data_IF_130639577809
#
_entry.id   IF_130639577809
#
_cell.length_a   1.000
_cell.length_b   1.000
_cell.length_c   1.000
_cell.angle_alpha   90.00
_cell.angle_beta   90.00
_cell.angle_gamma   90.00
#
_symmetry.space_group_name_H-M   'P 1'
#
loop_
_entity.id
_entity.type
_entity.pdbx_description
1 polymer ?
#
# COMPACT_ATOMS: atom_id res chain seq x y z
N UNK A 1 -22.30 -4.05 17.89
CA UNK A 1 -21.78 -2.87 16.74
C UNK A 1 -20.99 -1.53 17.65
N UNK A 2 -19.86 -0.88 17.31
CA UNK A 2 -19.31 -0.41 18.41
C UNK A 2 -17.85 -0.89 18.46
N UNK A 3 -16.88 -1.58 17.58
CA UNK A 3 -15.56 -2.37 17.14
C UNK A 3 -14.99 -1.44 17.09
N UNK A 4 -13.95 -0.96 17.58
CA UNK A 4 -12.81 -0.01 16.94
C UNK A 4 -11.84 -0.91 16.42
N UNK A 5 -11.77 -1.89 15.92
CA UNK A 5 -10.83 -3.06 15.68
C UNK A 5 -12.14 -4.00 14.25
N UNK A 6 -11.17 -4.64 13.40
CA UNK A 6 -12.16 -5.82 12.42
C UNK A 6 -11.35 -7.37 12.83
N UNK A 7 -11.18 -7.24 13.58
CA UNK A 7 -10.47 -8.77 14.15
C UNK A 7 -10.89 -9.27 15.04
N UNK A 8 -11.54 -10.59 15.44
CA UNK A 8 -12.13 -11.42 16.64
C UNK A 8 -10.95 -12.54 17.35
N UNK A 9 -11.43 -12.10 18.67
CA UNK A 9 -10.57 -13.16 19.26
C UNK A 9 -11.03 -14.56 18.78
N UNK A 10 -11.11 -15.08 18.58
CA UNK A 10 -11.31 -16.96 18.12
C UNK A 10 -11.40 -17.63 19.63
N UNK A 11 -11.08 -17.27 20.59
CA UNK A 11 -11.15 -18.55 22.04
C UNK A 11 -12.44 -17.31 22.48
N UNK A 12 -12.84 -16.35 22.41
CA UNK A 12 -13.98 -15.72 23.02
C UNK A 12 -14.80 -15.69 22.70
N UNK A 13 -14.75 -15.86 21.36
CA UNK A 13 -16.05 -15.20 20.71
C UNK A 13 -16.62 -16.84 19.50
N UNK A 14 -17.54 -16.55 19.68
CA UNK A 14 -18.32 -17.59 18.75
C UNK A 14 -19.62 -17.21 17.63
N UNK A 15 -19.96 -17.87 16.80
CA UNK A 15 -20.50 -17.76 16.21
C UNK A 15 -22.29 -17.00 16.35
N UNK A 16 -22.70 -15.80 16.25
CA UNK A 16 -24.67 -15.58 17.41
C UNK A 16 -25.24 -16.22 16.72
N UNK A 17 -24.99 -16.84 15.46
CA UNK A 17 -26.26 -17.76 14.81
C UNK A 17 -26.50 -19.66 15.33
N UNK A 18 -25.11 -20.18 15.20
CA UNK A 18 -25.31 -21.48 14.84
C UNK A 18 -24.44 -21.99 15.97
N UNK A 19 -23.32 -20.90 16.62
CA UNK A 19 -22.78 -20.83 18.08
C UNK A 19 -21.28 -21.73 18.12
N UNK A 20 -21.24 -22.26 16.72
CA UNK A 20 -19.73 -22.81 16.39
C UNK A 20 -18.57 -21.79 16.69
N UNK A 21 -17.25 -22.14 16.92
CA UNK A 21 -16.23 -22.05 17.02
C UNK A 21 -15.28 -21.22 15.83
N UNK A 22 -14.87 -19.98 15.63
CA UNK A 22 -13.73 -19.85 14.58
C UNK A 22 -12.38 -20.53 14.88
N UNK A 23 -12.13 -20.64 13.37
CA UNK A 23 -11.05 -21.09 13.27
C UNK A 23 -10.72 -20.37 11.71
N UNK A 24 -9.31 -20.07 12.76
CA UNK A 24 -8.39 -19.60 11.47
C UNK A 24 -7.59 -20.26 10.57
N UNK A 25 -8.17 -19.77 9.34
CA UNK A 25 -7.59 -20.62 8.18
C UNK A 25 -6.50 -20.28 7.76
N UNK A 26 -5.28 -20.49 7.86
CA UNK A 26 -3.83 -19.47 7.72
C UNK A 26 -3.34 -20.15 6.31
N UNK A 27 -3.01 -18.92 5.22
CA UNK A 27 -3.08 -19.36 3.99
C UNK A 27 -1.05 -18.68 3.76
N UNK A 28 -0.78 -19.01 4.89
CA UNK A 28 1.13 -18.82 4.94
C UNK A 28 2.25 -19.75 5.42
N UNK A 29 3.12 -20.27 4.16
CA UNK A 29 3.89 -20.88 4.20
C UNK A 29 5.09 -20.58 5.31
N UNK A 30 5.11 -21.19 6.94
CA UNK A 30 5.86 -21.08 7.81
C UNK A 30 7.63 -21.10 7.33
N UNK A 31 8.49 -21.15 7.81
CA UNK A 31 10.01 -21.29 7.81
C UNK A 31 10.41 -22.97 7.79
N UNK A 32 9.21 -23.57 8.63
CA UNK A 32 9.43 -24.72 8.57
C UNK A 32 8.50 -25.06 7.30
N UNK A 33 8.38 -24.63 6.69
CA UNK A 33 7.56 -25.53 5.10
C UNK A 33 6.22 -26.05 5.33
N UNK A 34 5.33 -26.12 6.54
CA UNK A 34 3.93 -26.51 6.67
C UNK A 34 3.71 -26.15 5.67
N UNK A 35 3.19 -26.28 4.81
CA UNK A 35 1.65 -25.30 3.96
C UNK A 35 0.14 -25.86 4.20
N UNK A 36 -0.92 -25.06 5.14
CA UNK A 36 -2.53 -25.20 5.13
C UNK A 36 -2.69 -24.54 3.86
N UNK A 37 -3.03 -26.09 3.26
CA UNK A 37 -4.00 -25.40 1.56
C UNK A 37 -5.44 -24.77 1.61
N UNK A 38 -5.63 -23.66 1.56
CA UNK A 38 -6.60 -23.00 0.72
C UNK A 38 -5.98 -22.19 -0.46
N UNK A 39 -6.36 -22.05 -1.42
CA UNK A 39 -6.64 -21.58 -2.78
C UNK A 39 -6.16 -19.72 -2.13
N UNK A 40 -4.83 -19.50 -2.25
CA UNK A 40 -4.50 -18.63 -2.22
C UNK A 40 -4.43 -17.09 -3.44
N UNK A 41 -5.15 -16.03 -3.59
CA UNK A 41 -5.39 -14.91 -4.34
C UNK A 41 -4.00 -14.68 -4.07
N UNK A 42 -3.25 -14.29 -5.35
CA UNK A 42 -1.58 -13.81 -4.74
C UNK A 42 -2.04 -12.47 -4.67
N UNK A 43 -1.45 -12.15 -3.73
CA UNK A 43 -1.42 -10.15 -3.52
C UNK A 43 -0.16 -9.49 -4.02
N UNK A 44 0.24 -10.50 -5.34
CA UNK A 44 1.53 -9.62 -6.30
C UNK A 44 0.53 -8.45 -7.01
N UNK A 45 -0.25 -7.75 -6.16
CA UNK A 45 0.06 -6.12 -6.11
C UNK A 45 1.06 -5.59 -6.37
N UNK A 46 1.78 -4.45 -7.51
CA UNK A 46 2.54 -4.05 -7.86
C UNK A 46 2.69 -3.06 -7.18
N UNK A 47 3.69 -2.22 -6.11
CA UNK A 47 3.22 -1.13 -5.55
C UNK A 47 3.38 0.07 -6.79
N UNK A 48 2.30 0.66 -5.72
CA UNK A 48 2.05 2.09 -6.62
C UNK A 48 3.14 2.90 -7.12
N UNK A 49 2.83 3.59 -8.07
CA UNK A 49 3.50 4.53 -8.47
C UNK A 49 4.25 5.48 -6.85
N UNK A 50 3.57 5.91 -6.44
CA UNK A 50 3.59 6.72 -5.06
C UNK A 50 4.06 5.68 -4.15
N UNK A 51 4.06 4.72 -3.75
CA UNK A 51 4.66 3.54 -2.80
C UNK A 51 6.25 3.53 -3.30
N UNK A 52 6.27 3.65 -4.94
CA UNK A 52 7.65 3.57 -5.23
C UNK A 52 8.32 4.46 -4.66
N UNK A 53 7.83 5.84 -5.04
CA UNK A 53 8.29 7.74 -4.85
C UNK A 53 8.58 7.24 -3.15
N UNK A 54 7.67 7.04 -2.35
CA UNK A 54 8.00 7.00 -0.99
C UNK A 54 9.32 6.29 -0.46
N UNK A 55 9.21 5.02 -1.24
CA UNK A 55 10.25 4.54 -0.62
C UNK A 55 11.96 4.84 -1.07
N UNK A 56 11.75 5.50 -2.07
CA UNK A 56 13.05 6.28 -2.57
C UNK A 56 13.51 7.45 -1.62
N UNK A 57 12.32 7.66 -1.50
CA UNK A 57 12.99 9.51 -1.21
C UNK A 57 12.68 9.54 0.74
N UNK A 58 11.87 8.71 1.24
CA UNK A 58 11.29 8.87 2.74
C UNK A 58 12.64 9.27 3.49
N UNK A 59 14.24 8.29 3.14
CA UNK A 59 14.76 8.70 3.94
C UNK A 59 16.11 9.37 3.74
N UNK A 60 15.75 10.35 2.96
CA UNK A 60 16.33 11.61 2.48
C UNK A 60 15.74 12.38 3.51
N UNK A 61 14.16 12.71 3.38
CA UNK A 61 13.31 13.80 3.65
C UNK A 61 13.46 13.84 5.31
N UNK A 62 13.45 12.37 5.85
CA UNK A 62 13.47 11.82 7.33
C UNK A 62 15.19 12.43 7.91
N UNK A 63 16.13 12.60 7.29
CA UNK A 63 17.58 12.91 7.55
C UNK A 63 17.45 14.15 7.06
N UNK A 64 17.33 14.77 6.51
CA UNK A 64 17.66 16.42 6.39
C UNK A 64 16.21 17.45 7.12
N UNK A 65 15.28 16.80 7.61
CA UNK A 65 14.33 17.41 8.24
C UNK A 65 14.16 16.20 9.90
N UNK A 66 15.17 16.20 10.34
CA UNK A 66 15.25 15.68 11.64
C UNK A 66 14.55 16.40 12.50
N UNK A 67 13.36 15.09 13.30
CA UNK A 67 12.14 15.09 13.77
C UNK A 67 11.01 15.46 14.17
N UNK A 68 10.68 15.45 12.60
CA UNK A 68 9.34 15.63 11.50
C UNK A 68 8.64 14.13 12.47
N UNK A 69 7.52 14.51 12.62
CA UNK A 69 6.54 13.23 12.71
C UNK A 69 6.18 12.53 11.69
N UNK A 70 5.86 11.26 11.16
CA UNK A 70 5.70 10.17 10.37
C UNK A 70 4.62 11.27 9.68
N UNK A 71 3.64 11.36 10.22
CA UNK A 71 2.56 12.28 9.17
C UNK A 71 3.02 13.18 8.40
N UNK A 72 3.81 14.13 9.19
CA UNK A 72 4.11 15.46 8.29
C UNK A 72 5.21 14.95 7.29
N UNK A 73 5.80 13.77 7.61
CA UNK A 73 7.35 13.59 6.32
C UNK A 73 5.82 12.98 4.98
N UNK A 74 5.00 12.46 5.26
CA UNK A 74 4.14 11.88 4.25
C UNK A 74 3.37 12.60 3.52
N UNK A 75 3.05 13.89 4.45
CA UNK A 75 2.51 14.78 3.78
C UNK A 75 3.13 15.70 2.88
N UNK A 76 4.05 15.76 2.88
CA UNK A 76 5.43 16.56 1.88
C UNK A 76 5.88 15.90 0.72
N UNK A 77 5.78 14.24 1.16
CA UNK A 77 6.11 13.35 0.02
C UNK A 77 4.61 13.61 -0.76
N UNK A 78 3.85 13.59 -0.15
CA UNK A 78 2.46 13.21 -1.04
C UNK A 78 2.67 15.00 -2.03
N UNK A 79 2.90 16.10 -1.51
CA UNK A 79 2.69 17.34 -1.81
C UNK A 79 4.05 17.57 -3.42
N UNK A 80 4.92 16.81 -3.01
CA UNK A 80 6.00 16.61 -3.95
C UNK A 80 5.52 15.47 -5.12
N UNK A 81 5.38 14.42 -4.26
CA UNK A 81 4.41 13.38 -6.12
C UNK A 81 3.30 14.55 -6.73
N UNK A 82 2.71 14.87 -6.12
CA UNK A 82 1.08 15.73 -6.77
C UNK A 82 1.93 16.82 -7.45
N UNK A 83 3.03 17.13 -7.66
CA UNK A 83 3.65 18.55 -8.08
C UNK A 83 4.32 17.67 -9.56
N UNK A 84 4.88 16.74 -9.08
CA UNK A 84 5.98 16.06 -10.16
C UNK A 84 4.52 15.03 -11.05
N UNK A 85 3.71 15.04 -10.76
CA UNK A 85 2.41 14.20 -11.55
C UNK A 85 2.11 15.12 -12.84
N UNK A 86 1.74 16.77 -11.88
CA UNK A 86 1.49 18.05 -12.91
C UNK A 86 2.21 18.17 -13.92
N UNK A 87 3.43 18.11 -13.40
CA UNK A 87 4.37 18.51 -14.73
C UNK A 87 5.00 17.68 -15.88
N UNK A 88 4.18 16.77 -15.00
CA UNK A 88 4.03 15.41 -16.55
C UNK A 88 3.42 15.86 -17.48
N UNK A 89 2.11 16.11 -16.96
CA UNK A 89 1.12 16.26 -18.35
C UNK A 89 0.99 17.73 -18.69
N UNK A 90 1.78 18.28 -18.28
CA UNK A 90 1.87 19.34 -19.04
C UNK A 90 2.97 19.43 -20.12
N UNK A 91 4.06 17.98 -20.30
CA UNK A 91 4.90 17.90 -21.39
C UNK A 91 4.69 17.50 -22.10
N UNK A 92 3.68 16.41 -21.82
CA UNK A 92 2.84 15.48 -23.33
C UNK A 92 1.98 16.17 -23.93
N UNK A 93 1.79 17.33 -23.75
CA UNK A 93 0.60 17.82 -24.31
C UNK A 93 0.96 19.39 -25.65
N UNK A 94 2.90 19.11 -25.26
CA UNK A 94 3.35 19.89 -26.06
C UNK A 94 4.33 19.25 -27.20
N UNK A 95 4.01 18.07 -27.94
CA UNK A 95 4.82 17.76 -28.61
C UNK A 95 4.33 18.11 -30.23
N UNK A 96 5.25 19.03 -30.57
CA UNK A 96 4.32 19.51 -31.80
C UNK A 96 4.67 18.36 -33.08
N UNK A 97 3.65 18.31 -33.84
CA UNK A 97 3.88 17.15 -35.18
C UNK A 97 4.77 17.70 -35.67
N UNK A 98 6.00 17.28 -36.24
CA UNK A 98 6.84 17.62 -36.79
C UNK A 98 6.44 16.73 -38.29
N UNK A 99 5.90 17.69 -38.89
CA UNK A 99 5.37 17.77 -40.23
C UNK A 99 6.59 17.58 -41.00
N UNK A 100 7.13 16.49 -41.95
CA UNK A 100 8.26 15.80 -42.76
C UNK A 100 7.30 16.17 -43.91
N UNK A 101 7.95 17.35 -44.70
CA UNK A 101 7.78 17.56 -46.17
C UNK A 101 9.13 17.11 -46.96
N UNK A 102 8.50 16.32 -47.97
CA UNK A 102 9.60 15.41 -48.86
C UNK A 102 9.87 16.68 -49.86
#
# INVERSE_FOLDING_TARGET
IGRHSKSLDTEKKRCGHCFGRFELLVNRVTKSGTKLQIPKTPNDRQPTAFALFVKDNYSTVKKTRQGLAHKEVMQLLGQQFSAIKLSKKTRDERRPSVEISD
#
